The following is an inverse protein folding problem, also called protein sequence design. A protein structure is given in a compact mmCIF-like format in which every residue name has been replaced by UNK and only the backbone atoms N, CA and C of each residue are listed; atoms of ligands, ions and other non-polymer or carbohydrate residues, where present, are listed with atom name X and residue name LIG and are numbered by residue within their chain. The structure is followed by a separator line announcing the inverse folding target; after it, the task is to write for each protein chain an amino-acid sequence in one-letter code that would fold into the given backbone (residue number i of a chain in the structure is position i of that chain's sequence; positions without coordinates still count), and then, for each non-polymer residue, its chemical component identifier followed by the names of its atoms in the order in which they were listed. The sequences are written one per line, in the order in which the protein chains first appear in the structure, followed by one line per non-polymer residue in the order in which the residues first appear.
data_IF_920813093616
#
_entry.id   IF_920813093616
#
_cell.length_a   1.000
_cell.length_b   1.000
_cell.length_c   1.000
_cell.angle_alpha   90.00
_cell.angle_beta   90.00
_cell.angle_gamma   90.00
#
_symmetry.space_group_name_H-M   'P 1'
#
loop_
_entity.id
_entity.type
_entity.pdbx_description
1 polymer ?
#
# COMPACT_ATOMS: atom_id res chain seq x y z
N UNK A 1 -20.36 -18.13 -18.18
CA UNK A 1 -19.30 -16.88 -17.59
C UNK A 1 -20.18 -15.71 -16.75
N UNK A 2 -20.14 -15.38 -15.80
CA UNK A 2 -20.81 -14.95 -14.87
C UNK A 2 -20.32 -13.31 -14.88
N UNK A 3 -21.25 -12.61 -15.34
CA UNK A 3 -21.29 -11.10 -15.37
C UNK A 3 -20.50 -10.29 -14.10
N UNK A 4 -21.04 -10.96 -13.12
CA UNK A 4 -20.37 -10.46 -12.02
C UNK A 4 -19.24 -10.67 -11.45
N UNK A 5 -18.44 -11.33 -12.31
CA UNK A 5 -17.17 -11.19 -12.40
C UNK A 5 -16.31 -10.40 -12.69
N UNK A 6 -17.08 -9.63 -14.00
CA UNK A 6 -16.05 -8.51 -14.37
C UNK A 6 -16.37 -7.27 -13.63
N UNK A 7 -17.56 -7.28 -12.61
CA UNK A 7 -17.48 -6.06 -11.82
C UNK A 7 -16.71 -6.19 -10.75
N UNK A 8 -17.05 -7.86 -10.21
CA UNK A 8 -15.80 -7.96 -9.10
C UNK A 8 -13.99 -7.25 -9.34
N UNK A 9 -14.10 -7.81 -10.92
CA UNK A 9 -12.74 -7.23 -11.40
C UNK A 9 -12.13 -5.97 -11.46
N UNK A 10 -13.37 -5.13 -11.87
CA UNK A 10 -13.18 -3.50 -11.77
C UNK A 10 -12.94 -3.20 -10.25
N UNK A 11 -13.35 -3.44 -9.59
CA UNK A 11 -13.61 -3.43 -8.04
C UNK A 11 -12.32 -3.46 -7.61
N UNK A 12 -12.05 -5.07 -7.92
CA UNK A 12 -10.47 -5.45 -7.09
C UNK A 12 -9.35 -4.68 -8.11
N UNK A 13 -9.14 -4.29 -9.24
CA UNK A 13 -8.42 -3.45 -9.68
C UNK A 13 -8.54 -1.68 -8.97
N UNK A 14 -9.39 -1.10 -8.59
CA UNK A 14 -9.60 0.12 -7.86
C UNK A 14 -9.03 -0.16 -6.65
N UNK A 15 -9.47 -1.22 -5.56
CA UNK A 15 -8.67 -1.04 -4.59
C UNK A 15 -7.47 -1.69 -4.94
N UNK A 16 -6.40 -2.19 -5.62
CA UNK A 16 -5.36 -2.64 -6.16
C UNK A 16 -4.85 -1.11 -5.95
N UNK A 17 -5.38 -0.14 -6.71
CA UNK A 17 -4.56 1.13 -7.25
C UNK A 17 -4.85 2.03 -6.29
N UNK A 18 -6.40 1.79 -4.97
CA UNK A 18 -6.31 2.49 -3.84
C UNK A 18 -5.00 1.95 -2.73
N UNK A 19 -4.84 0.75 -2.76
CA UNK A 19 -3.76 0.72 -2.04
C UNK A 19 -1.80 0.93 -2.44
N UNK A 20 -1.90 1.30 -3.16
CA UNK A 20 -1.13 1.58 -4.18
C UNK A 20 -0.39 3.40 -3.78
N UNK A 21 -1.41 3.97 -4.18
CA UNK A 21 -2.13 5.15 -3.73
C UNK A 21 -1.04 5.09 -1.98
N UNK A 22 -2.13 3.87 -1.56
CA UNK A 22 -1.18 4.83 0.16
C UNK A 22 -0.06 4.30 0.42
N UNK A 23 0.84 3.10 -0.47
CA UNK A 23 2.16 2.99 0.24
C UNK A 23 2.42 4.67 -0.35
N UNK A 24 2.47 4.69 -1.61
CA UNK A 24 3.26 5.86 -2.02
C UNK A 24 2.58 7.23 -0.75
N UNK A 25 1.69 7.59 -0.39
CA UNK A 25 1.95 8.51 0.74
C UNK A 25 2.46 8.60 1.78
N UNK A 26 2.48 6.81 2.34
CA UNK A 26 3.11 7.07 3.41
C UNK A 26 4.43 7.19 3.45
N UNK A 27 5.10 6.56 2.37
CA UNK A 27 6.60 6.31 2.01
C UNK A 27 6.56 8.28 1.77
N UNK A 28 5.99 9.10 1.43
CA UNK A 28 6.52 10.07 1.23
C UNK A 28 5.94 11.01 2.76
N UNK A 29 5.28 10.61 3.24
CA UNK A 29 4.94 11.12 4.69
C UNK A 29 6.01 10.92 5.48
N UNK A 30 6.79 9.85 5.67
CA UNK A 30 8.31 9.52 6.77
C UNK A 30 9.13 9.48 5.65
N UNK A 31 9.11 10.19 4.26
CA UNK A 31 10.53 10.71 3.86
C UNK A 31 11.28 9.59 3.13
N UNK A 32 10.79 8.55 2.74
CA UNK A 32 11.44 7.02 2.34
C UNK A 32 11.31 7.38 0.57
N UNK A 33 12.57 6.94 0.51
CA UNK A 33 12.79 6.45 -1.12
C UNK A 33 11.87 5.22 -1.39
N UNK A 34 11.62 5.35 -2.73
CA UNK A 34 10.67 3.77 -3.05
C UNK A 34 12.34 2.80 -2.66
N UNK A 35 13.60 3.05 -2.67
CA UNK A 35 14.60 1.66 -2.54
C UNK A 35 14.63 1.58 -1.13
N UNK A 36 14.80 2.76 -0.21
CA UNK A 36 14.32 2.41 1.29
C UNK A 36 13.52 1.83 1.78
N UNK A 37 12.01 2.04 1.53
CA UNK A 37 11.03 1.41 1.55
C UNK A 37 11.33 -0.34 1.50
N UNK A 38 11.88 -0.34 0.13
CA UNK A 38 11.98 -2.03 -0.93
C UNK A 38 13.46 -2.88 -0.04
N UNK A 39 14.08 -2.07 0.46
CA UNK A 39 15.45 -2.36 1.35
C UNK A 39 14.67 -2.99 3.04
N UNK A 40 13.86 -2.10 3.03
CA UNK A 40 13.09 -2.35 4.37
C UNK A 40 11.96 -3.37 4.64
N UNK A 41 11.39 -3.89 3.18
CA UNK A 41 10.32 -4.90 3.14
C UNK A 41 10.91 -5.73 2.80
N UNK A 42 12.37 -5.82 2.51
CA UNK A 42 12.77 -7.34 1.69
C UNK A 42 12.69 -7.31 0.32
N UNK A 43 11.90 -6.41 -0.17
CA UNK A 43 11.23 -6.22 -1.93
C UNK A 43 12.46 -5.55 -2.73
N UNK A 44 12.12 -6.14 -3.98
CA UNK A 44 12.50 -5.18 -5.00
C UNK A 44 12.10 -4.04 -5.28
N UNK A 45 12.97 -2.96 -5.56
CA UNK A 45 12.39 -1.78 -5.64
C UNK A 45 11.58 -1.81 -6.96
N UNK A 46 11.74 -2.25 -7.71
CA UNK A 46 10.49 -2.28 -8.84
C UNK A 46 9.64 -3.01 -8.76
N UNK A 47 9.68 -4.02 -7.89
CA UNK A 47 8.45 -4.65 -7.25
C UNK A 47 7.30 -3.38 -6.15
N UNK A 48 8.16 -2.50 -5.56
CA UNK A 48 7.62 -1.24 -4.65
C UNK A 48 7.08 -0.18 -5.82
N UNK A 49 7.49 -0.25 -6.57
CA UNK A 49 7.10 0.73 -8.03
C UNK A 49 5.93 0.10 -8.85
N UNK A 50 5.98 -1.07 -8.89
CA UNK A 50 4.73 -1.72 -9.49
C UNK A 50 3.14 -2.02 -8.74
N UNK A 51 3.58 -1.81 -7.40
CA UNK A 51 3.08 -1.90 -5.92
C UNK A 51 1.98 -0.15 -6.13
N UNK A 52 3.09 1.10 -6.34
CA UNK A 52 2.67 2.09 -6.08
C UNK A 52 1.66 2.45 -7.09
N UNK A 53 1.98 1.79 -8.63
CA UNK A 53 1.35 2.13 -9.84
C UNK A 53 0.44 1.35 -9.83
N UNK A 54 -0.43 0.43 -8.59
CA UNK A 54 -1.06 -0.72 -9.26
C UNK A 54 -1.47 -1.26 -10.42
N UNK A 55 -0.07 -1.64 -10.65
CA UNK A 55 0.08 -2.58 -11.66
C UNK A 55 0.18 -4.27 -11.67
N UNK A 56 0.18 -4.58 -10.45
CA UNK A 56 0.45 -5.87 -9.90
C UNK A 56 -0.58 -6.09 -8.42
N UNK A 57 -1.12 -7.56 -8.56
CA UNK A 57 -2.17 -7.53 -7.41
C UNK A 57 -1.30 -8.53 -6.23
N UNK A 58 -1.07 -7.25 -4.94
CA UNK A 58 0.07 -8.11 -3.96
C UNK A 58 -0.54 -9.15 -3.22
N UNK A 59 0.29 -9.97 -2.93
CA UNK A 59 -0.52 -10.85 -1.84
C UNK A 59 -0.67 -10.30 -0.43
N UNK A 60 -1.30 -10.99 0.39
CA UNK A 60 -1.62 -10.28 1.58
C UNK A 60 0.20 -10.23 2.67
N UNK A 61 0.34 -11.50 2.80
CA UNK A 61 2.11 -11.53 2.76
C UNK A 61 2.47 -10.29 2.37
N UNK A 62 2.70 -10.14 1.35
CA UNK A 62 3.31 -8.90 0.64
C UNK A 62 2.86 -7.63 1.52
N UNK A 63 1.27 -7.12 1.56
CA UNK A 63 1.56 -6.25 2.12
C UNK A 63 2.05 -6.00 3.46
N UNK A 64 1.83 -7.17 4.46
CA UNK A 64 2.19 -7.40 5.64
C UNK A 64 4.13 -6.46 5.52
N UNK A 65 4.45 -7.12 4.45
CA UNK A 65 5.90 -6.88 4.36
C UNK A 65 6.04 -5.45 4.31
N UNK A 66 4.87 -4.70 3.50
CA UNK A 66 5.51 -3.30 3.31
C UNK A 66 5.02 -2.67 4.37
N UNK A 67 3.96 -2.77 4.86
CA UNK A 67 3.34 -2.55 6.31
C UNK A 67 4.49 -2.07 7.16
N UNK A 68 5.18 -3.26 7.29
CA UNK A 68 6.21 -3.34 8.03
C UNK A 68 7.75 -2.31 8.02
N UNK A 69 8.06 -2.30 6.65
CA UNK A 69 8.60 -1.80 6.58
C UNK A 69 8.49 0.03 6.23
N UNK A 70 7.29 0.03 6.35
CA UNK A 70 7.18 1.65 6.62
C UNK A 70 7.57 2.43 8.10
N UNK A 71 7.50 1.35 9.09
CA UNK A 71 7.45 1.32 10.22
C UNK A 71 6.23 0.26 11.46
N UNK A 72 6.48 0.77 12.12
CA UNK A 72 5.38 -0.23 13.55
C UNK A 72 4.25 0.52 13.95
N UNK A 73 3.40 0.12 12.49
CA UNK A 73 2.38 0.34 12.22
C UNK A 73 1.11 -0.94 12.19
N UNK A 74 0.00 -0.88 12.50
CA UNK A 74 -1.24 -2.05 12.73
C UNK A 74 -1.40 -1.81 10.71
N UNK A 75 -1.84 -3.00 10.30
CA UNK A 75 -2.52 -2.91 8.82
C UNK A 75 -3.66 -1.70 8.74
N UNK A 76 -4.42 -1.70 9.80
CA UNK A 76 -5.76 -0.40 10.31
C UNK A 76 -4.96 0.28 10.23
N UNK A 77 -3.73 0.80 10.75
CA UNK A 77 -3.37 2.22 10.66
C UNK A 77 -2.56 2.68 9.33
N UNK A 78 -2.28 2.10 8.52
CA UNK A 78 -1.50 1.70 7.23
C UNK A 78 -2.91 2.22 6.23
N UNK A 79 -4.15 1.47 6.54
CA UNK A 79 -5.49 1.87 5.43
C UNK A 79 -6.18 2.68 5.97
N UNK A 80 -5.69 3.31 7.21
CA UNK A 80 -6.45 4.41 7.67
C UNK A 80 -5.88 6.01 6.93
N UNK A 81 -4.63 5.51 6.22
CA UNK A 81 -3.61 6.40 5.66
C UNK A 81 -3.34 7.80 6.92
N UNK A 82 -2.04 8.28 6.29
CA UNK A 82 -1.19 9.14 7.03
C UNK A 82 -2.47 10.39 7.77
N UNK A 83 -2.98 10.92 6.68
CA UNK A 83 -3.83 12.24 7.29
C UNK A 83 -5.03 11.76 8.47
N UNK A 84 -5.52 10.59 8.16
CA UNK A 84 -6.35 9.79 9.39
C UNK A 84 -5.30 9.76 10.80
N UNK A 85 -4.31 9.33 10.71
CA UNK A 85 -3.53 9.30 11.98
C UNK A 85 -2.99 10.43 12.71
N UNK A 86 -2.74 11.34 11.25
CA UNK A 86 -2.33 12.76 11.95
C UNK A 86 -3.50 13.86 12.64
N UNK A 87 -4.50 13.31 11.98
CA UNK A 87 -5.66 14.29 12.57
C UNK A 87 -6.22 13.30 14.03
N UNK A 88 -6.18 12.19 14.17
CA UNK A 88 -6.18 11.67 15.82
C UNK A 88 -5.26 11.95 16.62
N UNK A 89 -3.99 11.99 16.24
CA UNK A 89 -2.68 12.81 17.23
C UNK A 89 -3.05 14.34 17.61
N UNK A 90 -4.04 15.05 16.83
CA UNK A 90 -4.60 16.06 17.82
C UNK A 90 -5.25 16.51 18.92
N UNK A 91 -6.07 15.40 18.55
CA UNK A 91 -7.03 15.43 19.79
C UNK A 91 -6.35 14.33 21.06
#
# INVERSE_FOLDING_TARGET
MNPIVCCQDFQVRQEIHKLGVLILLWRRQLGMTQYQLADKSGLAQSYISDLESGSIDPRWSTIYRVVYGLGEMSVQDFLNGPQAIRSLKIH
#
